data_IF_303127057874
#
_entry.id   IF_303127057874
#
_cell.length_a   1.000
_cell.length_b   1.000
_cell.length_c   1.000
_cell.angle_alpha   90.00
_cell.angle_beta   90.00
_cell.angle_gamma   90.00
#
_symmetry.space_group_name_H-M   'P 1'
#
loop_
_entity.id
_entity.type
_entity.pdbx_description
1 polymer ?
#
# COMPACT_ATOMS: atom_id res chain seq x y z
N UNK A 1 -3.46 -20.21 -3.71
CA UNK A 1 -2.59 -20.46 -2.19
C UNK A 1 -2.74 -19.10 -1.45
N UNK A 2 -2.96 -19.69 -0.30
CA UNK A 2 -2.96 -18.25 0.95
C UNK A 2 -1.21 -18.08 0.87
N UNK A 3 -1.17 -16.84 0.86
CA UNK A 3 0.25 -16.46 0.85
C UNK A 3 0.54 -16.12 2.40
N UNK A 4 1.12 -16.45 3.14
CA UNK A 4 1.78 -15.89 4.10
C UNK A 4 1.92 -14.28 4.24
N UNK A 5 1.43 -13.73 4.76
CA UNK A 5 1.73 -12.10 5.34
C UNK A 5 3.11 -12.06 5.45
N UNK A 6 3.16 -12.03 6.42
CA UNK A 6 4.62 -12.44 7.49
C UNK A 6 5.77 -12.83 6.36
N UNK A 7 5.87 -13.48 5.62
CA UNK A 7 6.20 -14.24 4.31
C UNK A 7 6.83 -13.12 3.47
N UNK A 8 5.54 -12.47 2.95
CA UNK A 8 6.01 -11.34 2.16
C UNK A 8 6.43 -9.82 2.92
N UNK A 9 5.64 -9.42 3.82
CA UNK A 9 6.83 -8.33 4.74
C UNK A 9 7.94 -8.90 5.20
N UNK A 10 8.61 -9.85 5.30
CA UNK A 10 10.58 -9.76 5.19
C UNK A 10 10.65 -9.99 4.01
N UNK A 11 10.31 -10.26 2.83
CA UNK A 11 10.72 -10.53 1.51
C UNK A 11 10.73 -9.09 1.47
N UNK A 12 9.78 -8.02 1.35
CA UNK A 12 10.19 -6.84 0.80
C UNK A 12 11.07 -6.20 1.57
N UNK A 13 11.14 -6.08 2.93
CA UNK A 13 12.21 -5.62 3.73
C UNK A 13 13.62 -5.43 3.33
N UNK A 14 13.78 -7.46 3.01
CA UNK A 14 14.83 -7.47 2.32
C UNK A 14 15.18 -7.38 0.92
N UNK A 15 14.61 -7.18 0.46
CA UNK A 15 14.62 -6.72 -0.85
C UNK A 15 14.83 -5.51 -1.12
N UNK A 16 14.29 -4.12 -0.19
CA UNK A 16 14.72 -2.70 -0.24
C UNK A 16 16.11 -2.73 0.68
N UNK A 17 16.55 -2.97 1.36
CA UNK A 17 17.76 -3.38 2.03
C UNK A 17 18.81 -4.26 0.58
N UNK A 18 18.58 -4.86 0.09
CA UNK A 18 19.28 -5.84 -0.74
C UNK A 18 19.55 -4.95 -2.11
N UNK A 19 18.68 -4.12 -2.86
CA UNK A 19 18.53 -3.00 -3.59
C UNK A 19 19.31 -1.51 -3.01
N UNK A 20 19.58 -1.57 -1.75
CA UNK A 20 19.61 -0.10 -0.84
C UNK A 20 18.91 0.78 -1.17
N UNK A 21 17.56 0.83 -1.35
CA UNK A 21 16.55 2.13 -1.53
C UNK A 21 16.59 2.51 -0.26
N UNK A 22 15.86 3.92 -0.44
CA UNK A 22 16.10 4.87 0.72
C UNK A 22 14.81 4.17 1.52
N UNK A 23 13.70 3.92 1.59
CA UNK A 23 12.88 3.32 2.12
C UNK A 23 13.26 2.52 2.98
N UNK A 24 13.99 1.47 2.49
CA UNK A 24 14.97 0.39 4.03
C UNK A 24 15.46 1.29 5.13
N UNK A 25 15.17 2.88 5.14
CA UNK A 25 15.96 3.53 6.26
C UNK A 25 14.84 4.70 7.34
N UNK A 26 13.51 4.86 5.65
CA UNK A 26 12.39 5.31 6.11
C UNK A 26 11.03 4.73 6.85
N UNK A 27 11.32 3.83 6.36
CA UNK A 27 9.90 2.95 7.34
C UNK A 27 10.26 3.30 8.44
N UNK A 28 8.90 3.38 9.18
CA UNK A 28 9.16 3.54 10.97
C UNK A 28 8.40 2.18 11.28
N UNK A 29 9.06 2.41 13.06
CA UNK A 29 8.63 1.25 13.29
C UNK A 29 6.91 0.67 13.47
N UNK A 30 6.42 -0.18 13.32
CA UNK A 30 5.13 -0.72 13.50
C UNK A 30 4.59 -0.43 14.87
N UNK A 31 3.29 -0.10 14.98
CA UNK A 31 2.59 0.75 16.32
C UNK A 31 2.56 -0.55 16.83
N UNK A 32 1.68 -0.75 18.36
CA UNK A 32 1.26 -1.75 18.86
C UNK A 32 -0.18 -1.64 18.11
N UNK A 33 -1.08 -3.12 17.91
CA UNK A 33 -2.26 -3.59 17.73
C UNK A 33 -3.56 -2.71 18.01
N UNK A 34 -3.21 -2.56 19.61
CA UNK A 34 -4.11 -1.94 20.25
C UNK A 34 -4.53 -0.38 19.77
N UNK A 35 -3.50 0.32 19.52
CA UNK A 35 -3.10 1.31 19.10
C UNK A 35 -4.06 1.82 17.95
N UNK A 36 -3.62 0.87 16.80
CA UNK A 36 -4.05 0.62 14.94
C UNK A 36 -5.80 -0.05 15.61
N UNK A 37 -6.36 -0.08 16.44
CA UNK A 37 -7.76 -0.85 16.51
C UNK A 37 -8.38 0.43 17.12
N UNK A 38 -8.22 1.02 17.93
CA UNK A 38 -8.62 2.27 19.31
C UNK A 38 -8.37 3.51 17.90
N UNK A 39 -7.42 3.70 17.14
CA UNK A 39 -7.51 5.08 16.07
C UNK A 39 -8.68 4.85 14.91
N UNK A 40 -8.46 3.82 14.16
CA UNK A 40 -9.36 3.43 13.28
C UNK A 40 -10.96 3.24 14.20
N UNK A 41 -11.16 2.06 14.95
CA UNK A 41 -12.52 2.27 15.56
C UNK A 41 -12.73 3.56 15.85
N UNK A 42 -12.37 5.15 16.64
CA UNK A 42 -12.61 6.19 16.78
C UNK A 42 -13.31 6.52 15.49
N UNK A 43 -12.89 6.47 14.53
CA UNK A 43 -13.28 7.08 13.24
C UNK A 43 -14.56 5.92 12.45
N UNK A 44 -15.08 4.97 12.94
CA UNK A 44 -16.38 3.91 12.79
C UNK A 44 -15.61 3.48 11.54
N UNK A 45 -14.44 2.95 11.58
CA UNK A 45 -13.45 2.05 10.72
C UNK A 45 -13.40 0.72 11.47
N UNK A 46 -13.73 -0.35 10.33
CA UNK A 46 -13.10 -1.63 11.07
C UNK A 46 -12.11 -2.39 10.55
N UNK A 47 -11.07 -2.05 11.86
CA UNK A 47 -9.67 -2.80 11.87
C UNK A 47 -9.87 -4.70 11.59
N UNK A 48 -9.41 -4.71 10.37
CA UNK A 48 -9.19 -6.38 10.10
C UNK A 48 -7.75 -6.84 10.41
N UNK A 49 -7.60 -7.73 10.34
CA UNK A 49 -6.22 -9.02 10.85
C UNK A 49 -5.16 -7.60 10.11
N UNK A 50 -5.42 -7.87 8.87
CA UNK A 50 -4.10 -7.41 7.81
C UNK A 50 -3.95 -6.22 7.84
N UNK A 51 -4.69 -5.77 8.31
CA UNK A 51 -4.37 -3.85 8.68
C UNK A 51 -3.70 -3.73 9.85
N UNK A 52 -4.05 -4.02 10.67
CA UNK A 52 -3.98 -4.37 11.98
C UNK A 52 -2.19 -4.91 11.63
N UNK A 53 -1.82 -5.68 10.91
CA UNK A 53 -0.58 -6.76 10.86
C UNK A 53 0.11 -5.56 10.20
N UNK A 54 -0.35 -5.13 8.98
CA UNK A 54 0.62 -3.74 7.94
C UNK A 54 1.08 -2.89 8.77
N UNK A 55 0.24 -1.97 9.45
CA UNK A 55 0.50 -1.00 10.47
C UNK A 55 1.28 -1.85 12.03
N UNK A 56 1.44 -2.78 12.15
CA UNK A 56 2.44 -3.53 13.42
C UNK A 56 3.48 -3.75 12.24
N UNK A 57 3.37 -3.96 11.21
CA UNK A 57 4.68 -3.92 10.43
C UNK A 57 5.52 -2.74 10.37
N UNK A 58 4.71 -2.04 10.09
CA UNK A 58 5.46 -0.55 9.46
C UNK A 58 4.25 0.06 9.72
N UNK A 59 4.98 1.92 10.29
CA UNK A 59 4.39 3.11 11.01
C UNK A 59 4.29 4.30 9.24
N UNK A 60 4.24 3.95 8.13
CA UNK A 60 4.22 4.37 7.22
C UNK A 60 5.96 4.60 6.56
N UNK A 61 6.37 5.54 6.12
CA UNK A 61 7.21 6.20 5.22
C UNK A 61 7.77 7.41 6.27
N UNK A 62 8.93 7.95 6.49
CA UNK A 62 8.96 9.00 7.25
C UNK A 62 9.61 9.87 6.18
N UNK A 63 9.36 11.35 5.99
CA UNK A 63 8.69 12.23 5.26
C UNK A 63 9.53 13.69 5.58
N UNK A 64 10.53 13.78 6.01
CA UNK A 64 10.91 14.76 6.74
C UNK A 64 11.29 15.74 5.59
N UNK A 65 11.91 16.90 5.81
CA UNK A 65 12.39 17.84 4.81
C UNK A 65 13.78 17.42 4.17
N UNK A 66 13.88 17.60 2.58
CA UNK A 66 14.60 17.01 2.08
C UNK A 66 15.30 15.44 1.98
N UNK A 67 14.10 14.94 2.06
CA UNK A 67 13.96 13.21 1.37
C UNK A 67 13.68 13.42 0.05
N UNK A 68 14.03 12.55 -0.89
CA UNK A 68 13.70 12.76 -2.00
C UNK A 68 12.36 11.40 -2.45
N UNK A 69 11.27 11.88 -2.98
CA UNK A 69 10.01 11.22 -3.18
C UNK A 69 10.14 9.56 -3.61
N UNK A 70 11.62 9.77 -4.34
CA UNK A 70 12.00 8.67 -4.68
C UNK A 70 12.07 7.18 -3.72
N UNK A 71 13.28 7.93 -2.53
CA UNK A 71 13.87 7.24 -1.45
C UNK A 71 12.38 6.94 -0.44
N UNK A 72 11.35 7.70 -0.88
CA UNK A 72 10.35 7.39 -0.03
C UNK A 72 9.55 6.05 0.10
N UNK A 73 9.57 5.96 -1.53
CA UNK A 73 8.63 4.84 -2.30
C UNK A 73 8.75 3.46 -1.16
N UNK A 74 7.75 2.78 -1.16
CA UNK A 74 7.36 1.08 -0.94
C UNK A 74 7.40 -0.13 -1.97
N UNK A 75 6.66 1.03 -3.01
CA UNK A 75 6.64 0.50 -4.60
C UNK A 75 6.95 1.19 -5.63
N UNK A 76 7.14 1.29 -6.01
CA UNK A 76 7.38 2.34 -7.32
C UNK A 76 6.13 3.20 -7.30
N UNK A 77 6.52 4.45 -7.61
CA UNK A 77 5.51 5.09 -7.58
C UNK A 77 4.76 5.64 -6.45
N UNK A 78 4.68 4.59 -5.08
CA UNK A 78 4.03 4.81 -3.96
C UNK A 78 5.01 4.67 -3.15
N UNK A 79 4.08 5.32 -1.71
CA UNK A 79 4.99 5.35 -0.31
C UNK A 79 3.72 4.79 0.32
N UNK A 80 4.38 4.34 1.78
CA UNK A 80 3.75 3.98 2.57
C UNK A 80 2.87 5.17 3.70
N UNK A 81 1.48 5.55 3.49
CA UNK A 81 1.33 6.70 4.60
C UNK A 81 1.47 6.00 6.34
N UNK A 82 1.81 6.77 7.15
CA UNK A 82 1.70 6.42 8.63
C UNK A 82 0.09 6.42 8.99
N UNK A 83 -0.20 5.47 9.86
CA UNK A 83 -1.53 5.91 10.48
C UNK A 83 -2.42 7.08 10.70
N UNK A 84 -1.32 8.21 10.94
CA UNK A 84 -2.21 9.37 11.18
C UNK A 84 -1.94 9.88 10.15
N UNK A 85 -1.19 9.88 9.07
CA UNK A 85 -1.03 10.62 7.82
C UNK A 85 -2.75 9.88 7.24
N UNK A 86 -2.46 8.92 7.44
CA UNK A 86 -3.76 7.95 6.35
C UNK A 86 -5.03 8.78 7.50
N UNK A 87 -5.23 8.59 8.49
CA UNK A 87 -6.39 8.97 9.31
C UNK A 87 -7.06 10.85 9.05
N UNK A 88 -6.05 11.71 8.97
CA UNK A 88 -6.10 12.86 8.30
C UNK A 88 -6.48 12.98 7.07
N UNK A 89 -5.96 12.19 6.19
CA UNK A 89 -6.12 11.91 4.24
C UNK A 89 -7.89 11.37 4.66
N UNK A 90 -7.77 10.65 5.48
CA UNK A 90 -9.83 9.78 5.46
C UNK A 90 -10.25 10.97 5.97
N UNK A 91 -10.03 11.81 6.74
CA UNK A 91 -10.92 12.54 7.72
C UNK A 91 -11.45 13.76 6.48
N UNK A 92 -9.89 14.10 6.11
CA UNK A 92 -10.46 14.89 4.77
C UNK A 92 -11.43 14.60 3.82
N UNK A 93 -11.03 13.40 2.80
CA UNK A 93 -11.87 12.72 2.26
C UNK A 93 -13.45 12.41 2.60
N UNK A 94 -13.72 11.87 3.46
CA UNK A 94 -15.23 11.92 3.78
C UNK A 94 -15.91 13.42 4.05
N UNK A 95 -14.98 14.34 4.53
CA UNK A 95 -16.02 15.93 4.89
C UNK A 95 -15.68 16.32 3.48
N UNK A 96 -15.53 16.11 2.23
CA UNK A 96 -15.22 16.72 1.36
C UNK A 96 -15.65 16.18 0.37
N UNK A 97 -15.57 14.86 0.01
CA UNK A 97 -16.78 13.85 -0.81
C UNK A 97 -17.62 13.31 -0.47
N UNK A 98 -17.97 13.22 0.94
CA UNK A 98 -19.12 12.29 1.55
C UNK A 98 -19.32 10.87 0.86
N UNK A 99 -18.82 10.13 0.17
CA UNK A 99 -18.35 8.92 -0.51
C UNK A 99 -17.51 8.06 0.08
N UNK A 100 -17.50 6.74 0.38
CA UNK A 100 -16.66 5.81 0.58
C UNK A 100 -16.28 5.96 1.85
N UNK A 101 -16.93 6.42 3.08
CA UNK A 101 -16.93 6.73 4.19
C UNK A 101 -16.49 4.94 5.15
N UNK A 102 -15.76 4.13 4.96
CA UNK A 102 -14.97 3.14 5.13
C UNK A 102 -13.85 3.19 4.42
N UNK A 103 -13.09 3.84 3.33
CA UNK A 103 -12.32 3.56 2.27
C UNK A 103 -11.29 4.35 3.10
N UNK A 104 -9.71 3.75 3.70
CA UNK A 104 -8.98 4.40 4.43
C UNK A 104 -7.32 4.59 3.10
N UNK A 105 -7.07 5.65 3.22
CA UNK A 105 -5.83 5.35 1.89
C UNK A 105 -4.99 4.95 2.91
N UNK A 106 -4.26 3.83 1.85
CA UNK A 106 -2.87 3.06 2.24
C UNK A 106 -1.44 3.98 1.75
N UNK A 107 -1.69 3.92 0.58
CA UNK A 107 -0.61 4.61 -0.22
C UNK A 107 -0.36 5.78 -0.95
N UNK A 108 0.33 6.51 -1.34
CA UNK A 108 0.01 8.05 -1.88
C UNK A 108 1.20 7.97 -3.02
N UNK A 109 1.12 8.75 -3.91
CA UNK A 109 1.97 8.91 -5.20
C UNK A 109 2.63 10.71 -4.89
N UNK A 110 1.93 11.28 -3.94
CA UNK A 110 2.16 12.52 -3.93
C UNK A 110 1.80 13.35 -5.21
N UNK A 111 1.13 13.35 -5.89
CA UNK A 111 0.28 13.90 -6.93
C UNK A 111 -0.97 13.73 -6.73
N UNK A 112 -1.55 13.32 -5.95
CA UNK A 112 -2.88 13.37 -5.57
C UNK A 112 -3.31 11.70 -5.43
N UNK A 113 -2.68 11.08 -6.27
CA UNK A 113 -3.26 9.53 -6.29
C UNK A 113 -3.02 8.91 -5.34
N UNK A 114 -4.15 7.87 -4.73
CA UNK A 114 -3.82 6.68 -3.68
C UNK A 114 -4.65 5.72 -3.99
N UNK A 115 -3.92 4.87 -3.04
CA UNK A 115 -4.25 3.72 -2.89
C UNK A 115 -5.05 3.02 -1.60
N UNK A 116 -6.56 2.91 -1.34
CA UNK A 116 -7.44 2.86 -0.85
C UNK A 116 -7.70 1.49 -0.16
N UNK A 117 -7.72 1.19 1.05
CA UNK A 117 -8.52 0.04 1.70
C UNK A 117 -9.70 0.32 2.31
N UNK A 118 -10.59 -0.82 1.59
CA UNK A 118 -11.84 -1.13 2.11
C UNK A 118 -12.05 -1.56 3.60
N UNK A 119 -12.40 -0.73 4.40
CA UNK A 119 -12.74 -1.17 6.30
C UNK A 119 -13.72 -1.28 6.69
N UNK A 120 -14.94 -1.79 5.30
CA UNK A 120 -16.56 -2.27 5.89
C UNK A 120 -16.36 -3.10 6.40
N UNK A 121 -15.40 -4.42 6.47
CA UNK A 121 -15.65 -5.32 6.78
C UNK A 121 -14.35 -6.09 7.63
N UNK A 122 -14.09 -6.71 8.36
CA UNK A 122 -12.88 -7.43 9.05
C UNK A 122 -12.26 -8.33 8.60
N UNK A 123 -13.18 -9.52 8.04
CA UNK A 123 -12.84 -10.45 7.57
C UNK A 123 -12.40 -10.70 5.66
N UNK A 124 -12.31 -9.56 5.28
CA UNK A 124 -11.64 -9.23 3.97
C UNK A 124 -11.75 -7.74 3.76
N UNK A 125 -10.80 -7.46 3.20
CA UNK A 125 -10.35 -5.85 3.06
C UNK A 125 -9.69 -5.60 1.62
N UNK A 126 -10.81 -5.70 0.46
CA UNK A 126 -10.28 -5.00 -0.61
C UNK A 126 -9.54 -3.84 -0.77
N UNK A 127 -8.55 -3.74 -1.68
CA UNK A 127 -7.60 -2.60 -1.72
C UNK A 127 -8.15 -2.51 -3.48
N UNK A 128 -8.64 -0.93 -3.51
CA UNK A 128 -8.74 -0.25 -4.31
C UNK A 128 -7.56 1.14 -4.90
N UNK A 129 -7.76 1.03 -6.62
CA UNK A 129 -7.62 2.30 -6.94
C UNK A 129 -8.70 3.17 -7.08
N UNK A 130 -8.27 4.76 -6.94
CA UNK A 130 -9.36 5.70 -6.50
C UNK A 130 -9.10 6.59 -8.31
N UNK A 131 -9.71 6.78 -8.51
CA UNK A 131 -9.37 7.56 -10.11
C UNK A 131 -10.63 8.99 -9.59
N UNK A 132 -10.37 10.15 -9.18
CA UNK A 132 -10.88 11.20 -9.09
C UNK A 132 -11.52 11.94 -10.32
N UNK A 133 -11.00 11.14 -11.64
CA UNK A 133 -11.55 11.99 -12.67
C UNK A 133 -12.79 11.05 -13.64
N UNK A 134 -12.84 9.59 -13.35
CA UNK A 134 -13.47 8.51 -13.89
C UNK A 134 -14.47 8.32 -12.92
N UNK A 135 -14.89 8.49 -11.75
CA UNK A 135 -15.32 7.98 -10.18
C UNK A 135 -15.72 6.01 -10.20
N UNK A 136 -14.90 5.59 -11.12
CA UNK A 136 -14.35 3.82 -11.05
C UNK A 136 -13.50 4.18 -10.18
N UNK A 137 -13.64 2.68 -8.89
CA UNK A 137 -13.19 2.74 -8.37
C UNK A 137 -12.78 1.27 -8.66
N UNK A 138 -11.30 0.98 -8.97
CA UNK A 138 -10.88 -0.25 -9.80
C UNK A 138 -10.44 -0.88 -8.39
N UNK A 139 -10.85 -2.55 -8.11
CA UNK A 139 -10.10 -3.64 -7.56
C UNK A 139 -9.03 -3.80 -7.93
N UNK A 140 -8.15 -3.23 -7.12
CA UNK A 140 -6.54 -3.73 -7.23
C UNK A 140 -5.94 -4.99 -7.13
N UNK A 141 -6.77 -5.49 -5.17
CA UNK A 141 -6.40 -6.81 -4.78
C UNK A 141 -7.64 -7.04 -4.10
N UNK A 142 -7.56 -8.12 -3.72
CA UNK A 142 -8.67 -8.98 -2.41
C UNK A 142 -8.54 -8.75 -1.41
N UNK A 143 -7.20 -8.47 -0.76
CA UNK A 143 -6.83 -8.49 0.23
C UNK A 143 -5.32 -7.43 0.26
N UNK A 144 -5.09 -7.10 1.57
CA UNK A 144 -3.66 -5.94 1.87
C UNK A 144 -2.65 -7.32 1.42
N UNK A 145 -3.26 -8.66 2.21
CA UNK A 145 -2.49 -9.61 2.06
C UNK A 145 -1.53 -10.22 0.26
N UNK A 146 -2.91 -10.04 -0.36
CA UNK A 146 -2.64 -10.65 -2.04
C UNK A 146 -1.61 -9.39 -2.21
N UNK A 147 -1.77 -7.71 -2.10
CA UNK A 147 -1.62 -6.89 -2.36
C UNK A 147 0.75 -6.79 -2.08
N UNK A 148 0.48 -7.31 -0.61
CA UNK A 148 1.76 -7.28 -0.70
C UNK A 148 2.56 -8.88 -0.60
N UNK A 149 1.91 -9.53 -1.00
CA UNK A 149 2.36 -10.89 -1.91
C UNK A 149 3.10 -10.61 -3.35
N UNK A 150 2.15 -9.60 -3.80
CA UNK A 150 2.11 -9.57 -5.33
C UNK A 150 3.61 -8.35 -5.24
N UNK A 151 3.69 -7.58 -4.41
CA UNK A 151 5.06 -6.84 -4.40
C UNK A 151 5.79 -7.62 -3.79
N UNK A 152 5.79 -8.59 -3.20
CA UNK A 152 6.92 -9.43 -2.48
C UNK A 152 7.81 -10.35 -4.27
N UNK A 153 6.98 -10.40 -4.88
CA UNK A 153 6.90 -11.50 -6.06
C UNK A 153 7.53 -10.63 -6.91
N UNK A 154 7.24 -9.35 -7.16
CA UNK A 154 7.85 -8.40 -7.85
C UNK A 154 9.57 -7.90 -7.43
N UNK A 155 9.72 -7.64 -6.32
CA UNK A 155 10.99 -7.64 -5.90
C UNK A 155 11.57 -9.00 -6.35
N UNK A 156 11.61 -10.33 -5.78
CA UNK A 156 12.23 -11.55 -5.85
C UNK A 156 11.83 -11.61 -7.47
N UNK A 157 11.20 -11.74 -8.17
CA UNK A 157 11.44 -11.63 -9.93
C UNK A 157 12.44 -10.62 -10.73
N UNK A 158 13.01 -9.53 -9.67
CA UNK A 158 13.89 -8.35 -10.45
C UNK A 158 12.79 -7.70 -11.44
N UNK A 159 11.58 -7.18 -11.09
CA UNK A 159 9.86 -7.05 -11.60
C UNK A 159 10.72 -5.09 -11.16
N UNK A 160 11.05 -5.10 -10.39
CA UNK A 160 11.59 -3.75 -9.18
C UNK A 160 12.93 -3.84 -8.90
N UNK A 161 13.01 -2.72 -9.22
CA UNK A 161 14.63 -2.57 -9.05
C UNK A 161 15.66 -1.09 -9.47
N UNK A 162 16.75 -0.85 -8.70
CA UNK A 162 17.59 -0.01 -9.04
C UNK A 162 17.98 0.34 -9.95
N UNK A 163 17.37 1.33 -11.08
CA UNK A 163 18.18 1.67 -12.20
C UNK A 163 19.70 2.38 -12.09
N UNK A 164 20.29 2.84 -12.66
CA UNK A 164 21.92 3.04 -13.18
C UNK A 164 22.02 4.56 -12.43
N UNK A 165 20.87 5.06 -12.59
CA UNK A 165 21.17 6.58 -11.71
C UNK A 165 20.68 6.27 -10.56
N UNK A 166 20.13 5.48 -10.42
CA UNK A 166 19.68 5.19 -8.40
C UNK A 166 18.38 5.30 -8.20
N UNK A 167 17.52 5.23 -8.97
CA UNK A 167 16.27 5.43 -9.12
C UNK A 167 15.64 4.11 -8.58
N UNK A 168 14.72 4.02 -8.09
CA UNK A 168 13.53 2.62 -7.66
C UNK A 168 12.64 3.12 -8.83
N UNK A 169 12.77 1.89 -9.72
CA UNK A 169 11.60 2.03 -10.92
C UNK A 169 11.08 0.22 -11.42
N UNK A 170 10.46 0.11 -12.06
CA UNK A 170 10.07 -1.47 -12.30
C UNK A 170 9.77 -1.42 -14.02
N UNK A 171 9.61 -2.93 -14.00
CA UNK A 171 9.13 -3.08 -15.31
C UNK A 171 7.63 -3.17 -15.45
N UNK A 172 7.16 -2.04 -16.25
CA UNK A 172 5.32 -1.43 -15.78
C UNK A 172 4.68 -2.90 -16.93
N UNK A 173 5.48 -3.36 -17.68
CA UNK A 173 5.07 -4.72 -18.33
C UNK A 173 4.59 -5.62 -18.24
N UNK A 174 5.74 -6.14 -17.24
CA UNK A 174 5.99 -7.64 -16.31
C UNK A 174 5.11 -7.32 -15.44
N UNK A 175 5.13 -5.80 -14.60
CA UNK A 175 4.65 -5.61 -12.74
C UNK A 175 2.99 -6.20 -13.60
N UNK A 176 2.18 -5.56 -14.90
CA UNK A 176 0.92 -5.68 -14.98
C UNK A 176 0.57 -7.10 -15.15
N UNK A 177 1.26 -8.07 -16.12
CA UNK A 177 1.35 -8.91 -16.50
C UNK A 177 1.35 -9.76 -14.95
N UNK A 178 2.52 -9.85 -14.22
CA UNK A 178 2.49 -10.27 -12.85
C UNK A 178 1.57 -10.41 -11.78
N UNK A 179 0.91 -9.11 -11.87
CA UNK A 179 -0.46 -8.31 -10.84
C UNK A 179 -1.71 -9.26 -11.51
N UNK A 180 -1.68 -8.82 -12.93
CA UNK A 180 -3.21 -9.75 -12.99
C UNK A 180 -2.87 -11.13 -12.98
N UNK A 181 -1.61 -12.23 -13.18
CA UNK A 181 -2.00 -13.41 -12.84
C UNK A 181 -2.09 -13.57 -11.44
N UNK A 182 -1.29 -13.03 -10.39
CA UNK A 182 -2.11 -13.28 -8.91
C UNK A 182 -3.63 -12.48 -8.64
N UNK A 183 -3.74 -11.45 -9.23
CA UNK A 183 -5.13 -10.73 -8.75
C UNK A 183 -6.25 -11.22 -9.68
N UNK A 184 -6.38 -12.66 -10.04
CA UNK A 184 -7.79 -12.69 -11.21
C UNK A 184 -8.52 -12.09 -11.45
N UNK A 185 -9.38 -11.77 -10.21
CA UNK A 185 -10.68 -11.35 -9.85
C UNK A 185 -10.62 -9.84 -9.79
N UNK A 186 -9.30 -8.98 -9.90
CA UNK A 186 -9.39 -7.29 -9.85
C UNK A 186 -9.06 -6.77 -11.22
N UNK A 187 -10.55 -6.30 -11.99
CA UNK A 187 -10.85 -5.76 -12.59
C UNK A 187 -9.71 -4.42 -13.03
N UNK A 188 -8.90 -3.97 -12.44
CA UNK A 188 -8.11 -3.12 -11.90
C UNK A 188 -6.80 -3.27 -13.25
N UNK A 189 -6.60 -5.14 -12.93
CA UNK A 189 -5.39 -5.58 -14.06
C UNK A 189 -5.86 -5.85 -15.40
N UNK A 190 -7.03 -5.93 -15.99
CA UNK A 190 -7.42 -6.44 -16.87
C UNK A 190 -7.39 -5.53 -18.07
N UNK A 191 -6.67 -6.60 -18.95
CA UNK A 191 -6.29 -5.65 -20.01
C UNK A 191 -7.97 -5.58 -20.84
N UNK A 192 -8.04 -4.06 -21.11
CA UNK A 192 -9.39 -3.75 -22.32
C UNK A 192 -8.95 -4.75 -23.74
#
# INVERSE_FOLDING_TARGET
>A
MKHDMTVSMTTIDESLAQLQLGASKLLRPGLPAQTVTEELSARGLRPGADLIALYGWHDGTNSEPNVLLNDMYLMPGYYLLSLGEALETYDRFVNEYQENSTWLPLLEDNAGGYIFVDCSATDRQPVYDFDFENVENKLRHSSIQDMLATLAVAFTQGIFYKDEDGWFDMDSDAFWKLAARMNPTAHYWAED
#
